data_IF_985839250616
#
_entry.id   IF_985839250616
#
_cell.length_a   1.000
_cell.length_b   1.000
_cell.length_c   1.000
_cell.angle_alpha   90.00
_cell.angle_beta   90.00
_cell.angle_gamma   90.00
#
_symmetry.space_group_name_H-M   'P 1'
#
loop_
_entity.id
_entity.type
_entity.pdbx_description
1 polymer ?
#
# COMPACT_ATOMS: atom_id res chain seq x y z
N UNK A 1 -21.23 8.76 -15.84
CA UNK A 1 -20.82 9.99 -15.26
C UNK A 1 -19.67 9.91 -14.70
N UNK A 2 -19.27 10.65 -15.24
CA UNK A 2 -17.25 10.87 -14.72
C UNK A 2 -17.20 11.34 -13.89
N UNK A 3 -16.72 11.19 -12.57
CA UNK A 3 -15.92 11.35 -11.54
C UNK A 3 -14.89 12.00 -12.39
N UNK A 4 -14.91 12.91 -12.53
CA UNK A 4 -14.01 13.99 -12.99
C UNK A 4 -12.84 13.81 -11.37
N UNK A 5 -10.95 14.13 -11.88
CA UNK A 5 -9.98 13.48 -11.34
C UNK A 5 -10.26 15.27 -10.70
N UNK A 6 -10.92 15.27 -9.06
CA UNK A 6 -10.79 16.17 -8.41
C UNK A 6 -8.89 16.18 -8.05
N UNK A 7 -8.29 17.35 -8.83
CA UNK A 7 -6.66 17.34 -8.33
C UNK A 7 -6.85 17.75 -6.45
N UNK A 8 -6.46 16.97 -6.11
CA UNK A 8 -6.59 17.17 -4.13
C UNK A 8 -6.25 17.82 -4.09
N UNK A 9 -5.91 18.36 -2.79
CA UNK A 9 -5.03 19.48 -1.89
C UNK A 9 -4.41 18.11 -1.18
N UNK A 10 -2.90 18.24 -1.35
CA UNK A 10 -2.31 17.47 -0.82
C UNK A 10 -2.21 18.44 0.65
N UNK A 11 -1.83 17.73 1.65
CA UNK A 11 -2.03 16.32 2.06
C UNK A 11 -3.70 16.60 2.17
N UNK A 12 -3.93 15.48 1.96
CA UNK A 12 -5.13 14.73 1.53
C UNK A 12 -6.36 14.85 2.90
N UNK A 13 -7.59 14.75 2.96
CA UNK A 13 -8.19 15.00 4.59
C UNK A 13 -8.99 13.57 3.87
N UNK A 14 -8.53 12.78 5.19
CA UNK A 14 -9.42 11.41 5.61
C UNK A 14 -10.16 11.50 6.55
N UNK A 15 -11.26 10.35 6.63
CA UNK A 15 -11.99 10.17 7.66
C UNK A 15 -11.30 9.61 9.54
N UNK A 16 -11.85 9.89 10.20
CA UNK A 16 -11.17 8.98 11.34
C UNK A 16 -11.74 7.88 11.10
N UNK A 17 -12.21 7.08 11.18
CA UNK A 17 -11.89 5.69 10.59
C UNK A 17 -10.87 5.14 9.71
N UNK A 18 -10.30 6.11 8.73
CA UNK A 18 -9.56 5.92 8.34
C UNK A 18 -7.91 6.10 8.74
N UNK A 19 -8.04 7.20 9.98
CA UNK A 19 -7.26 7.46 11.10
C UNK A 19 -7.11 6.11 11.58
N UNK A 20 -7.74 5.61 12.48
CA UNK A 20 -7.57 4.36 12.94
C UNK A 20 -7.47 2.81 12.90
N UNK A 21 -7.77 2.75 11.44
CA UNK A 21 -7.01 2.05 10.26
C UNK A 21 -5.50 2.11 10.08
N UNK A 22 -5.26 3.31 9.96
CA UNK A 22 -3.62 3.60 9.55
C UNK A 22 -3.17 3.34 11.21
N UNK A 23 -3.79 3.25 12.31
CA UNK A 23 -3.11 2.78 13.50
C UNK A 23 -2.82 1.47 13.77
N UNK A 24 -4.10 0.81 13.79
CA UNK A 24 -4.01 -0.35 13.79
C UNK A 24 -2.73 -0.96 12.81
N UNK A 25 -2.68 -0.50 11.87
CA UNK A 25 -2.16 -0.82 10.57
C UNK A 25 -0.33 -0.43 11.38
N UNK A 26 -0.11 0.47 11.97
CA UNK A 26 0.98 0.93 12.57
C UNK A 26 1.65 -0.75 13.40
N UNK A 27 0.36 -0.61 14.60
CA UNK A 27 1.10 -1.49 15.56
C UNK A 27 1.08 -2.69 14.68
N UNK A 28 0.36 -3.19 13.53
CA UNK A 28 0.68 -4.78 13.20
C UNK A 28 2.01 -4.82 12.07
N UNK A 29 2.35 -3.12 11.50
CA UNK A 29 3.59 -3.55 10.55
C UNK A 29 4.56 -3.56 11.55
N UNK A 30 4.42 -3.28 12.51
CA UNK A 30 5.91 -3.15 13.72
C UNK A 30 5.86 -4.53 14.35
N UNK A 31 4.93 -4.72 14.50
CA UNK A 31 5.22 -6.04 15.24
C UNK A 31 5.88 -7.32 14.31
N UNK A 32 5.04 -7.26 12.80
CA UNK A 32 5.05 -7.91 11.75
C UNK A 32 7.10 -7.88 11.60
N UNK A 33 7.49 -7.02 11.31
CA UNK A 33 8.72 -6.47 11.21
C UNK A 33 9.70 -7.28 12.19
N UNK A 34 9.63 -6.63 13.61
CA UNK A 34 9.73 -7.26 14.43
C UNK A 34 10.42 -8.86 14.21
N UNK A 35 9.41 -9.63 13.65
CA UNK A 35 9.52 -11.18 13.48
C UNK A 35 10.29 -11.40 12.13
N UNK A 36 10.79 -10.52 11.20
CA UNK A 36 11.45 -10.42 10.05
C UNK A 36 13.45 -10.79 10.55
N UNK A 37 13.90 -11.71 9.70
CA UNK A 37 15.45 -11.70 9.89
C UNK A 37 15.94 -10.62 8.80
N UNK A 38 16.49 -9.66 9.36
CA UNK A 38 16.81 -8.35 9.03
C UNK A 38 17.49 -8.61 7.52
N UNK A 39 16.86 -7.87 6.16
CA UNK A 39 17.32 -7.42 5.05
C UNK A 39 16.94 -8.43 4.23
N UNK A 40 15.59 -9.49 4.80
CA UNK A 40 15.34 -10.50 3.69
C UNK A 40 13.83 -10.94 3.25
N UNK A 41 13.00 -9.41 3.26
CA UNK A 41 11.79 -9.39 2.91
C UNK A 41 11.18 -8.34 2.38
N UNK A 42 10.62 -8.03 0.91
CA UNK A 42 10.48 -7.18 0.45
C UNK A 42 9.31 -6.65 1.01
N UNK A 43 8.42 -5.39 0.67
CA UNK A 43 7.49 -4.45 1.30
C UNK A 43 6.41 -3.93 -0.12
N UNK A 44 5.95 -4.57 -0.34
CA UNK A 44 5.11 -4.32 -1.35
C UNK A 44 3.53 -3.60 -1.55
N UNK A 45 3.53 -2.50 -1.30
CA UNK A 45 2.30 -1.89 -1.15
C UNK A 45 1.23 -1.27 -2.45
N UNK A 46 0.25 -1.47 -2.63
CA UNK A 46 -0.56 -1.98 -4.27
C UNK A 46 -1.35 -0.61 -4.68
N UNK A 47 -1.83 0.38 -3.01
CA UNK A 47 -2.68 1.00 -3.29
C UNK A 47 -2.03 2.23 -2.69
N UNK A 48 -0.20 2.69 -2.49
CA UNK A 48 0.16 3.66 -1.85
C UNK A 48 -0.76 4.95 -2.21
N UNK A 49 -0.38 5.41 -0.50
CA UNK A 49 -0.99 7.07 -0.56
C UNK A 49 -0.03 7.68 -1.22
N UNK A 50 -0.20 9.58 -0.62
CA UNK A 50 0.27 10.45 -0.44
C UNK A 50 1.56 11.09 0.29
N UNK A 51 1.72 9.86 1.37
CA UNK A 51 3.02 10.00 2.27
C UNK A 51 1.89 10.44 3.65
N UNK A 52 1.70 11.97 3.43
CA UNK A 52 0.97 12.65 4.86
C UNK A 52 -0.35 12.67 4.26
N UNK A 53 -1.43 12.96 5.02
CA UNK A 53 -2.80 13.36 5.24
C UNK A 53 -3.41 13.67 6.46
N UNK A 54 -4.18 14.79 6.32
CA UNK A 54 -4.84 15.36 7.71
C UNK A 54 -6.26 14.68 8.27
N UNK A 55 -6.40 14.23 9.37
CA UNK A 55 -7.66 13.69 9.59
C UNK A 55 -9.04 14.89 9.71
N UNK A 56 -10.15 14.63 9.02
CA UNK A 56 -10.78 15.55 9.49
C UNK A 56 -11.50 15.85 10.36
N UNK A 57 -11.54 17.36 10.73
CA UNK A 57 -12.24 17.87 11.82
C UNK A 57 -11.05 17.96 13.24
N UNK A 58 -9.96 17.45 12.18
CA UNK A 58 -8.59 18.08 12.98
C UNK A 58 -7.59 18.84 12.27
N UNK A 59 -6.92 19.30 12.91
CA UNK A 59 -5.58 19.72 12.20
C UNK A 59 -4.17 19.26 12.04
N UNK A 60 -4.59 17.68 12.85
CA UNK A 60 -3.83 16.48 12.91
C UNK A 60 -3.07 16.26 11.72
N UNK A 61 -2.19 16.42 11.52
CA UNK A 61 -0.90 15.27 10.06
C UNK A 61 -0.83 13.94 10.69
N UNK A 62 -0.92 13.27 10.01
CA UNK A 62 -0.93 12.16 10.24
C UNK A 62 0.07 11.44 8.87
N UNK A 63 1.03 10.43 9.07
CA UNK A 63 1.36 9.47 8.13
C UNK A 63 0.32 8.57 7.63
N UNK A 64 1.15 7.97 6.21
CA UNK A 64 -0.12 7.19 5.68
C UNK A 64 0.85 5.01 5.89
N UNK A 65 -0.05 4.62 5.33
CA UNK A 65 0.84 3.38 5.36
C UNK A 65 2.41 3.04 4.98
N UNK A 66 2.31 3.61 3.73
CA UNK A 66 3.61 3.87 3.04
C UNK A 66 4.74 4.41 4.31
N UNK A 67 4.40 5.29 4.81
CA UNK A 67 5.10 6.17 5.62
C UNK A 67 5.57 5.58 6.92
N UNK A 68 4.78 4.77 7.50
CA UNK A 68 4.16 3.61 8.48
C UNK A 68 5.18 2.53 8.57
N UNK A 69 5.16 2.08 7.04
CA UNK A 69 6.11 1.24 7.25
C UNK A 69 7.61 1.24 7.20
N UNK A 70 7.50 2.44 6.59
CA UNK A 70 9.26 3.12 6.75
C UNK A 70 9.46 3.14 7.61
N UNK A 71 9.26 3.86 8.75
CA UNK A 71 9.31 4.18 10.12
C UNK A 71 9.45 3.22 10.92
N UNK A 72 9.29 1.82 10.62
CA UNK A 72 8.78 0.52 11.66
C UNK A 72 10.31 0.61 12.22
N UNK A 73 10.59 -0.10 13.78
CA UNK A 73 12.14 -0.30 13.90
C UNK A 73 12.95 -0.99 13.27
N UNK A 74 12.21 -2.19 12.50
CA UNK A 74 13.32 -3.06 11.69
C UNK A 74 12.59 -2.88 10.64
N UNK A 75 13.48 -2.45 9.85
CA UNK A 75 13.26 -1.97 7.83
C UNK A 75 13.29 -3.59 6.97
N UNK A 76 12.50 -3.34 5.93
CA UNK A 76 12.42 -4.50 5.00
C UNK A 76 13.84 -3.96 3.80
N UNK A 77 13.98 -4.75 3.43
CA UNK A 77 15.33 -4.81 2.67
C UNK A 77 14.76 -3.91 0.94
N UNK A 78 13.76 -3.85 0.85
CA UNK A 78 13.56 -3.15 -0.62
C UNK A 78 11.54 -2.73 -0.31
N UNK A 79 11.10 -1.52 -0.44
CA UNK A 79 9.90 -1.08 -0.70
C UNK A 79 9.16 -0.64 -1.75
N UNK A 80 8.20 -1.36 -2.51
CA UNK A 80 7.40 -1.24 -3.88
C UNK A 80 6.30 -0.25 -3.47
N UNK A 81 6.04 1.07 -4.23
CA UNK A 81 4.83 1.67 -3.90
C UNK A 81 4.17 2.01 -5.26
N UNK A 82 3.02 0.68 -5.17
CA UNK A 82 1.86 1.73 -6.33
C UNK A 82 1.49 2.85 -6.10
N UNK A 83 1.41 3.71 -6.47
CA UNK A 83 0.60 5.09 -6.30
C UNK A 83 -0.29 5.32 -7.34
N UNK A 84 -1.48 5.74 -7.56
CA UNK A 84 -2.52 5.75 -8.55
C UNK A 84 -2.40 6.91 -9.50
N UNK A 85 -2.13 8.07 -8.66
CA UNK A 85 -1.47 9.71 -9.08
C UNK A 85 -0.03 9.93 -8.99
N UNK A 86 -0.39 10.94 -10.18
CA UNK A 86 1.45 11.65 -10.03
C UNK A 86 1.68 12.85 -9.17
N UNK A 87 0.73 13.19 -8.64
CA UNK A 87 0.92 14.05 -7.60
C UNK A 87 1.34 13.84 -6.34
N UNK A 88 0.76 12.70 -6.20
CA UNK A 88 0.82 11.77 -4.82
C UNK A 88 2.32 11.06 -4.75
N UNK A 89 2.64 10.58 -6.13
CA UNK A 89 3.51 10.11 -6.42
C UNK A 89 4.76 10.65 -5.84
N UNK A 90 4.81 12.13 -6.36
CA UNK A 90 5.84 13.34 -6.50
C UNK A 90 5.34 13.49 -4.48
N UNK A 91 4.95 13.82 -4.13
CA UNK A 91 4.57 13.90 -3.08
C UNK A 91 5.07 12.93 -2.12
N UNK A 92 5.44 11.69 -2.44
CA UNK A 92 5.45 10.59 -1.39
C UNK A 92 7.01 10.55 -2.05
N UNK A 93 7.37 10.73 -3.11
CA UNK A 93 9.11 10.66 -3.57
C UNK A 93 9.71 12.45 -2.17
N UNK A 94 8.97 13.16 -2.34
CA UNK A 94 9.96 13.76 -1.34
C UNK A 94 10.10 13.45 -0.13
N UNK A 95 8.77 12.73 0.88
CA UNK A 95 8.80 12.75 2.05
C UNK A 95 9.56 11.40 2.21
N UNK A 96 10.05 10.95 1.27
CA UNK A 96 11.25 9.58 1.27
C UNK A 96 12.18 9.73 1.13
N UNK A 97 12.78 10.74 0.50
CA UNK A 97 13.63 11.60 -0.03
C UNK A 97 14.81 11.29 1.24
N UNK A 98 14.13 11.28 2.67
CA UNK A 98 14.87 11.54 3.78
C UNK A 98 14.71 10.40 3.96
N UNK A 99 15.00 9.30 3.48
CA UNK A 99 14.75 7.82 4.24
C UNK A 99 15.86 7.24 3.30
N UNK A 100 17.20 7.41 3.30
CA UNK A 100 18.72 7.63 2.63
C UNK A 100 19.11 6.00 2.27
N UNK A 101 18.83 5.15 3.79
CA UNK A 101 19.29 3.97 3.49
C UNK A 101 18.42 2.86 2.77
N UNK A 102 16.82 3.72 2.37
CA UNK A 102 15.83 2.21 2.15
C UNK A 102 15.91 2.16 0.47
N UNK A 103 15.93 0.78 0.10
CA UNK A 103 15.87 0.84 -1.50
C UNK A 103 13.81 1.10 -1.98
N UNK A 104 13.69 2.41 -1.71
CA UNK A 104 12.11 2.72 -2.28
C UNK A 104 12.18 2.73 -3.70
N UNK A 105 11.14 2.12 -4.22
CA UNK A 105 10.46 1.71 -5.39
C UNK A 105 9.19 2.65 -5.66
N UNK A 106 8.97 3.63 -6.50
CA UNK A 106 7.55 4.13 -6.44
C UNK A 106 7.62 4.25 -7.94
N UNK A 107 5.96 3.10 -7.96
CA UNK A 107 5.44 3.08 -9.76
C UNK A 107 4.00 4.03 -9.62
N UNK A 108 4.03 4.66 -10.65
CA UNK A 108 2.77 5.26 -10.42
C UNK A 108 1.78 4.64 -11.64
N UNK A 109 1.14 4.86 -10.97
CA UNK A 109 -0.09 3.61 -12.40
C UNK A 109 -1.35 3.07 -11.36
N UNK A 110 -2.37 2.08 -12.31
CA UNK A 110 -3.36 1.55 -11.46
C UNK A 110 -2.77 0.08 -11.30
N UNK A 111 -2.62 -0.38 -9.91
CA UNK A 111 -2.15 -1.84 -9.96
C UNK A 111 -3.09 -3.21 -11.23
N UNK A 112 -4.34 -2.39 -11.13
CA UNK A 112 -5.18 -3.49 -12.09
C UNK A 112 -4.62 -3.40 -13.26
N UNK A 113 -3.73 -2.73 -13.78
CA UNK A 113 -2.94 -2.66 -15.11
C UNK A 113 -2.31 -3.52 -15.13
N UNK A 114 -2.25 -4.58 -16.17
CA UNK A 114 -1.05 -5.58 -16.30
C UNK A 114 0.55 -5.07 -16.26
N UNK A 115 0.68 -4.09 -17.00
CA UNK A 115 1.69 -3.47 -17.54
C UNK A 115 2.64 -2.70 -15.95
N UNK A 116 1.56 -2.21 -15.15
CA UNK A 116 2.05 -1.89 -13.79
C UNK A 116 2.29 -2.69 -12.44
N UNK A 117 1.29 -3.67 -12.98
CA UNK A 117 1.38 -4.95 -11.76
C UNK A 117 2.99 -5.57 -12.08
N UNK A 118 3.16 -6.06 -13.53
CA UNK A 118 3.93 -6.44 -14.39
C UNK A 118 5.69 -6.02 -13.45
N UNK A 119 5.49 -4.58 -13.65
CA UNK A 119 6.34 -3.44 -13.21
C UNK A 119 7.33 -3.82 -11.50
N UNK A 120 5.89 -3.79 -11.01
CA UNK A 120 6.15 -4.40 -9.57
C UNK A 120 6.93 -5.71 -9.26
N UNK A 121 6.29 -6.70 -10.34
CA UNK A 121 6.87 -7.56 -10.30
C UNK A 121 8.37 -7.96 -10.70
N UNK A 122 8.73 -7.20 -11.57
CA UNK A 122 10.03 -7.60 -12.37
C UNK A 122 10.83 -6.63 -11.32
N UNK A 123 10.65 -6.01 -10.07
CA UNK A 123 11.36 -5.32 -9.22
C UNK A 123 11.36 -6.58 -7.41
N UNK A 124 10.89 -7.01 -7.40
CA UNK A 124 10.93 -8.51 -6.35
C UNK A 124 11.60 -9.76 -6.57
N UNK A 125 13.01 -9.31 -5.70
CA UNK A 125 13.81 -10.37 -6.09
C UNK A 125 13.35 -11.75 -5.80
N UNK A 126 13.89 -12.87 -6.25
CA UNK A 126 13.23 -14.20 -6.74
C UNK A 126 14.06 -14.76 -4.93
N UNK A 127 14.95 -14.29 -4.13
CA UNK A 127 15.85 -14.68 -3.18
C UNK A 127 14.93 -14.25 -1.92
N UNK A 128 14.13 -13.08 -1.88
CA UNK A 128 13.79 -12.54 -0.95
C UNK A 128 12.34 -13.10 -0.39
N UNK A 129 11.65 -13.34 0.62
CA UNK A 129 10.45 -13.35 1.38
C UNK A 129 9.55 -11.56 0.79
N UNK A 130 8.22 -11.68 0.71
CA UNK A 130 7.63 -10.89 0.39
C UNK A 130 6.52 -10.79 1.32
N UNK A 131 5.91 -9.55 1.61
CA UNK A 131 4.87 -8.98 2.23
C UNK A 131 4.63 -7.74 1.33
N UNK A 132 3.06 -8.26 0.89
CA UNK A 132 2.05 -7.48 -0.19
C UNK A 132 1.32 -6.75 1.25
N UNK A 133 0.82 -5.50 1.06
CA UNK A 133 -0.43 -4.34 1.82
C UNK A 133 -1.62 -4.03 0.40
N UNK A 134 -2.58 -4.72 0.82
CA UNK A 134 -3.47 -4.42 -0.35
C UNK A 134 -5.02 -3.57 0.62
N UNK A 135 -4.98 -2.30 0.45
CA UNK A 135 -6.11 -1.09 0.75
C UNK A 135 -6.58 -0.90 -0.10
N UNK A 136 -7.55 -1.30 -1.17
CA UNK A 136 -8.18 -0.45 -2.15
C UNK A 136 -9.28 0.54 -1.70
N UNK A 137 -9.52 1.32 -1.93
CA UNK A 137 -10.37 3.00 -1.45
C UNK A 137 -11.55 2.14 -1.80
N UNK A 138 -12.12 1.00 -2.05
CA UNK A 138 -13.64 0.65 -2.34
C UNK A 138 -13.18 -0.99 -2.50
N UNK A 139 -14.64 -2.02 -2.76
CA UNK A 139 -14.62 -3.13 -3.25
C UNK A 139 -14.40 -3.12 -4.68
N UNK A 140 -15.00 -2.03 -5.71
CA UNK A 140 -14.97 -2.77 -6.76
C UNK A 140 -13.41 -1.71 -7.55
N UNK A 141 -12.88 -1.52 -6.81
CA UNK A 141 -11.26 -1.10 -7.34
C UNK A 141 -9.95 -2.31 -7.17
N UNK A 142 -10.39 -3.05 -6.54
CA UNK A 142 -9.77 -4.65 -6.40
C UNK A 142 -10.38 -5.87 -7.23
N UNK A 143 -9.61 -6.14 -8.31
CA UNK A 143 -9.87 -7.42 -9.26
C UNK A 143 -9.30 -8.61 -8.62
N UNK A 144 -10.42 -9.97 -7.85
CA UNK A 144 -9.81 -11.17 -7.91
C UNK A 144 -8.68 -11.77 -8.78
N UNK A 145 -8.51 -11.10 -9.96
CA UNK A 145 -7.45 -11.67 -10.56
C UNK A 145 -6.01 -10.89 -10.33
N UNK A 146 -6.04 -9.69 -9.82
CA UNK A 146 -4.84 -9.39 -9.21
C UNK A 146 -4.64 -10.31 -7.95
N UNK A 147 -5.15 -10.52 -7.02
CA UNK A 147 -4.81 -11.52 -5.96
C UNK A 147 -4.24 -12.65 -6.15
N UNK A 148 -5.59 -13.47 -7.40
CA UNK A 148 -4.78 -14.67 -8.23
C UNK A 148 -3.20 -14.25 -8.60
N UNK A 149 -2.94 -13.24 -9.55
CA UNK A 149 -1.66 -13.03 -10.00
C UNK A 149 -0.11 -12.85 -8.73
N UNK A 150 -0.83 -11.99 -7.73
CA UNK A 150 -0.04 -12.00 -6.27
C UNK A 150 0.66 -13.47 -5.72
N UNK A 151 -0.34 -14.50 -5.66
CA UNK A 151 -0.18 -15.50 -5.23
C UNK A 151 0.34 -16.47 -6.30
N UNK A 152 0.54 -16.33 -7.67
CA UNK A 152 1.23 -17.15 -8.54
C UNK A 152 2.23 -16.69 -8.49
N UNK A 153 2.55 -15.22 -8.97
CA UNK A 153 3.76 -14.93 -9.08
C UNK A 153 4.62 -14.58 -7.98
N UNK A 154 4.41 -14.43 -6.55
CA UNK A 154 4.63 -14.17 -5.60
C UNK A 154 5.84 -15.59 -4.94
N UNK A 155 6.11 -16.84 -5.88
CA UNK A 155 7.31 -17.82 -5.15
C UNK A 155 8.20 -17.15 -5.55
N UNK A 156 9.38 -17.11 -4.08
CA UNK A 156 10.19 -17.31 -4.27
C UNK A 156 11.32 -18.37 -4.54
N UNK A 157 12.90 -18.78 -5.33
CA UNK A 157 13.07 -19.99 -5.40
C UNK A 157 12.69 -21.11 -4.03
N UNK A 158 12.91 -20.69 -3.13
CA UNK A 158 12.40 -21.58 -1.97
C UNK A 158 11.05 -22.36 -1.74
N UNK A 159 10.21 -21.59 -2.70
CA UNK A 159 8.86 -22.06 -2.89
C UNK A 159 8.20 -21.38 -1.60
N UNK A 160 8.22 -19.90 -0.92
CA UNK A 160 7.39 -19.44 -0.24
C UNK A 160 6.84 -18.14 -1.10
N UNK A 161 5.37 -18.28 -0.58
CA UNK A 161 4.88 -17.18 -0.85
C UNK A 161 4.77 -15.73 -0.75
N UNK A 162 4.30 -14.72 -1.33
CA UNK A 162 4.05 -13.39 -1.04
C UNK A 162 2.87 -13.43 0.03
N UNK A 163 3.41 -12.78 1.38
CA UNK A 163 2.46 -13.08 2.34
C UNK A 163 1.05 -11.80 2.22
N UNK A 164 0.08 -11.77 2.64
CA UNK A 164 -0.58 -10.86 1.67
C UNK A 164 -1.60 -10.44 3.41
N UNK A 165 -1.44 -8.85 3.88
CA UNK A 165 -2.79 -8.36 4.17
C UNK A 165 -3.53 -7.65 3.66
N UNK A 166 -4.87 -8.15 3.42
CA UNK A 166 -5.97 -7.54 2.75
C UNK A 166 -6.61 -6.53 3.81
N UNK A 167 -6.87 -5.15 3.72
CA UNK A 167 -8.03 -4.46 4.41
C UNK A 167 -9.24 -4.51 3.42
N UNK A 168 -10.53 -4.95 3.71
CA UNK A 168 -11.58 -5.22 3.18
C UNK A 168 -12.41 -4.22 3.73
N UNK A 169 -13.44 -2.93 2.88
CA UNK A 169 -14.55 -2.34 3.51
C UNK A 169 -15.44 -3.00 3.55
N UNK A 170 -15.36 -3.77 5.00
CA UNK A 170 -16.03 -4.89 4.56
C UNK A 170 -18.13 -4.73 5.22
N UNK A 171 -18.08 -3.37 6.20
CA UNK A 171 -19.40 -3.32 6.77
C UNK A 171 -20.29 -2.46 5.51
N UNK A 172 -20.50 -0.99 5.62
CA UNK A 172 -21.35 -0.37 4.93
C UNK A 172 -21.00 -0.47 3.13
N UNK A 173 -19.65 -1.15 3.15
CA UNK A 173 -19.69 -1.59 1.28
C UNK A 173 -20.58 -2.66 0.80
N UNK A 174 -20.27 -3.48 1.63
CA UNK A 174 -20.89 -5.24 1.28
C UNK A 174 -21.90 -4.98 1.51
N UNK A 175 -23.12 -4.11 2.59
CA UNK A 175 -24.27 -4.25 2.46
C UNK A 175 -24.61 -3.55 1.66
N UNK A 176 -24.26 -2.43 1.39
CA UNK A 176 -24.71 -1.15 -0.06
C UNK A 176 -24.44 -1.84 -1.18
N UNK A 177 -23.83 -3.05 -1.69
CA UNK A 177 -23.60 -3.33 -2.74
C UNK A 177 -24.61 -4.98 -2.96
N UNK A 178 -24.93 -5.62 -1.44
CA UNK A 178 -25.92 -6.66 -1.56
C UNK A 178 -27.39 -6.66 -2.23
N UNK A 179 -27.89 -5.29 -2.07
CA UNK A 179 -28.86 -4.99 -2.67
C UNK A 179 -28.49 -4.38 -3.76
N UNK A 180 -27.89 -4.40 -4.39
CA UNK A 180 -27.65 -3.92 -5.74
C UNK A 180 -27.59 -5.05 -7.12
N UNK A 181 -28.91 -4.99 -7.35
CA UNK A 181 -28.78 -6.31 -8.71
C UNK A 181 -27.94 -6.25 -9.50
#
# INVERSE_FOLDING_TARGET
MNELNISGKIPKQIRKWTCHKLECFAEYIEAYTRTLDNNRCCYLELYAGCGNCICKGTDCIIEDSALRALGTETKFAKYILIVRDSQDADSLKRLTASYDTADIKIITGNCVNEKVLQQAFDLIPRSVSSFALIDPPGYRKLRWSTIKKLTAHGKDWRGHKIELLIIFPLEMALLRNLTRP
#
